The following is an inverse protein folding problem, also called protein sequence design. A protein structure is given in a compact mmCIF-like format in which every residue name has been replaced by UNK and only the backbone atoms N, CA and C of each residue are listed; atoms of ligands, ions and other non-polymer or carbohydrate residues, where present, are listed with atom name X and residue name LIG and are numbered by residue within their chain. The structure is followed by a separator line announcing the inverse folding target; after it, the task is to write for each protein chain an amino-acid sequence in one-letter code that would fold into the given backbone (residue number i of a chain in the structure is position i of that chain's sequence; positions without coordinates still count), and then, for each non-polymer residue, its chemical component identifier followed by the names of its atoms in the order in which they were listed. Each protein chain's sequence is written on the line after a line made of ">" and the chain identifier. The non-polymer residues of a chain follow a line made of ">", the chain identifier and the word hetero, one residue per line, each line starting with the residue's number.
data_IF_555502884038
#
_entry.id   IF_555502884038
#
_cell.length_a   1.000
_cell.length_b   1.000
_cell.length_c   1.000
_cell.angle_alpha   90.00
_cell.angle_beta   90.00
_cell.angle_gamma   90.00
#
_symmetry.space_group_name_H-M   'P 1'
#
loop_
_entity.id
_entity.type
_entity.pdbx_description
1 polymer ?
#
# COMPACT_ATOMS: atom_id res chain seq x y z
N UNK A 1 -42.12 -14.13 1.58
CA UNK A 1 -41.73 -13.25 0.88
C UNK A 1 -40.86 -12.49 1.69
N UNK A 2 -39.69 -12.52 2.23
CA UNK A 2 -38.57 -11.62 2.96
C UNK A 2 -39.05 -10.07 2.39
N UNK A 3 -39.50 -8.93 3.05
CA UNK A 3 -39.64 -7.83 2.37
C UNK A 3 -38.80 -7.01 1.46
N UNK A 4 -38.74 -6.56 0.06
CA UNK A 4 -37.78 -6.52 -0.84
C UNK A 4 -37.08 -5.39 -0.54
N UNK A 5 -37.67 -4.31 0.07
CA UNK A 5 -37.13 -3.23 0.92
C UNK A 5 -35.87 -3.43 2.05
N UNK A 6 -36.28 -4.52 2.74
CA UNK A 6 -35.16 -5.38 4.12
C UNK A 6 -33.93 -5.32 3.57
N UNK A 7 -34.11 -6.49 2.07
CA UNK A 7 -33.09 -6.85 1.18
C UNK A 7 -32.48 -6.22 0.74
N UNK A 8 -32.85 -5.03 -0.07
CA UNK A 8 -32.31 -3.62 -0.64
C UNK A 8 -31.25 -3.43 0.43
N UNK A 9 -31.99 -2.68 1.55
CA UNK A 9 -31.45 -2.04 2.72
C UNK A 9 -29.75 -3.11 3.27
N UNK A 10 -30.19 -4.54 3.23
CA UNK A 10 -29.14 -5.61 3.35
C UNK A 10 -28.14 -5.09 2.79
N UNK A 11 -28.29 -5.05 1.25
CA UNK A 11 -26.97 -5.42 0.25
C UNK A 11 -26.83 -4.08 0.02
N UNK A 12 -27.38 -3.04 0.04
CA UNK A 12 -26.92 -1.62 0.20
C UNK A 12 -25.71 -1.65 1.40
N UNK A 13 -26.18 -1.68 2.47
CA UNK A 13 -25.05 -1.63 3.95
C UNK A 13 -23.94 -2.72 3.71
N UNK A 14 -24.18 -3.89 3.16
CA UNK A 14 -23.30 -4.76 2.91
C UNK A 14 -22.24 -4.35 1.91
N UNK A 15 -22.52 -3.56 1.23
CA UNK A 15 -21.49 -3.01 0.11
C UNK A 15 -20.63 -2.17 0.69
N UNK A 16 -21.65 -0.64 1.43
CA UNK A 16 -20.94 0.13 1.77
C UNK A 16 -20.29 0.28 3.01
N UNK A 17 -20.42 -0.52 3.76
CA UNK A 17 -19.26 -0.81 5.36
C UNK A 17 -18.02 -1.43 4.71
N UNK A 18 -17.87 -2.30 3.13
CA UNK A 18 -16.99 -3.13 3.08
C UNK A 18 -15.89 -2.08 2.38
N UNK A 19 -14.93 -2.18 2.74
CA UNK A 19 -13.47 -1.32 2.59
C UNK A 19 -13.23 -1.17 1.44
N UNK A 20 -12.42 -0.36 1.02
CA UNK A 20 -11.63 0.26 -0.19
C UNK A 20 -9.92 -0.42 -0.09
N UNK A 21 -9.43 -1.37 -0.39
CA UNK A 21 -8.43 -2.24 -0.02
C UNK A 21 -7.00 -1.26 -1.39
N UNK A 22 -6.40 -0.56 -1.24
CA UNK A 22 -4.80 -0.84 -1.76
C UNK A 22 -4.00 -1.83 -1.47
N UNK A 23 -3.11 -2.15 -2.39
CA UNK A 23 -2.13 -2.65 -2.28
C UNK A 23 -1.04 -1.99 -3.11
N UNK A 24 0.30 -1.40 -2.05
CA UNK A 24 1.25 -1.09 -2.99
C UNK A 24 2.41 -1.33 -3.23
N UNK A 25 2.92 -1.32 -4.19
CA UNK A 25 4.74 -1.23 -4.78
C UNK A 25 5.55 -0.33 -4.82
N UNK A 26 6.59 -0.47 -4.85
CA UNK A 26 7.85 0.30 -5.64
C UNK A 26 7.40 1.31 -6.66
N UNK A 27 6.67 1.24 -7.35
CA UNK A 27 5.70 2.16 -8.40
C UNK A 27 4.70 2.91 -7.79
N UNK A 28 4.27 2.71 -7.04
CA UNK A 28 3.92 3.42 -5.80
C UNK A 28 4.77 4.93 -5.53
N UNK A 29 5.89 4.49 -5.07
CA UNK A 29 6.86 5.29 -4.75
C UNK A 29 7.41 5.81 -5.60
N UNK A 30 7.63 5.65 -6.48
CA UNK A 30 8.05 6.32 -8.12
C UNK A 30 7.10 7.38 -8.51
N UNK A 31 5.82 7.19 -8.02
CA UNK A 31 4.75 7.90 -8.57
C UNK A 31 4.31 9.20 -7.21
N UNK A 32 4.97 8.87 -6.36
CA UNK A 32 4.69 9.89 -5.45
C UNK A 32 6.26 10.53 -5.42
N UNK A 33 7.24 10.34 -6.03
CA UNK A 33 8.71 11.30 -5.72
C UNK A 33 8.84 11.06 -7.55
N UNK A 34 8.45 11.66 -8.58
CA UNK A 34 8.75 11.15 -10.01
C UNK A 34 9.64 11.32 -10.68
N UNK A 35 10.08 12.99 -9.99
CA UNK A 35 11.31 13.44 -10.53
C UNK A 35 12.10 13.47 -9.14
N UNK A 36 12.63 12.33 -8.59
CA UNK A 36 13.24 12.29 -6.89
C UNK A 36 12.34 13.01 -6.03
N UNK A 37 13.02 13.08 -4.72
CA UNK A 37 12.13 13.31 -3.47
C UNK A 37 12.67 14.93 -3.41
N UNK A 38 12.63 15.56 -2.07
CA UNK A 38 13.18 16.96 -1.97
C UNK A 38 14.33 17.26 -1.62
N UNK A 39 15.60 16.01 -1.63
CA UNK A 39 16.69 15.46 -1.74
C UNK A 39 16.86 15.73 -2.91
N UNK A 40 16.23 15.17 -3.92
CA UNK A 40 16.80 14.69 -5.57
C UNK A 40 16.91 13.14 -5.21
N UNK A 41 16.71 12.55 -4.58
CA UNK A 41 17.12 11.00 -4.29
C UNK A 41 15.84 10.51 -4.79
N UNK A 42 16.33 9.38 -6.09
CA UNK A 42 15.56 8.72 -7.34
C UNK A 42 14.93 7.32 -6.29
N UNK A 43 14.14 6.99 -6.41
CA UNK A 43 13.57 5.51 -5.92
C UNK A 43 13.65 4.01 -6.59
N UNK A 44 14.56 3.25 -6.87
CA UNK A 44 14.41 2.24 -7.90
C UNK A 44 13.62 1.01 -7.71
N UNK A 45 12.86 0.20 -8.29
CA UNK A 45 12.80 -1.07 -8.15
C UNK A 45 13.62 -2.11 -8.02
N UNK A 46 12.79 -3.54 -8.07
CA UNK A 46 14.20 -5.06 -7.24
C UNK A 46 14.95 -4.66 -7.94
N UNK A 47 15.13 -4.94 -9.52
CA UNK A 47 15.96 -5.33 -10.56
C UNK A 47 16.71 -4.02 -10.70
N UNK A 48 18.47 -4.30 -10.44
CA UNK A 48 19.27 -3.29 -10.57
C UNK A 48 19.22 -2.40 -9.28
N UNK A 49 18.48 -2.49 -8.09
CA UNK A 49 18.22 -2.03 -7.04
C UNK A 49 19.92 -1.67 -6.25
N UNK A 50 20.95 -2.32 -5.90
CA UNK A 50 22.19 -2.09 -5.69
C UNK A 50 23.21 -1.01 -6.70
N UNK A 51 22.80 -1.10 -8.19
CA UNK A 51 23.50 -0.19 -8.80
C UNK A 51 22.69 1.00 -8.85
N UNK A 52 21.31 1.30 -8.63
CA UNK A 52 20.53 2.33 -8.69
C UNK A 52 21.19 3.16 -7.39
N UNK A 53 21.11 2.47 -6.19
CA UNK A 53 21.44 2.92 -5.04
C UNK A 53 22.94 2.84 -4.73
N UNK A 54 23.25 2.56 -5.65
CA UNK A 54 25.21 2.89 -5.58
C UNK A 54 25.86 1.61 -3.83
N UNK A 55 25.02 1.26 -4.25
CA UNK A 55 25.59 -0.20 -3.29
C UNK A 55 26.25 -1.40 -3.80
N UNK A 56 26.84 -1.25 -4.95
CA UNK A 56 27.66 -2.70 -5.62
C UNK A 56 28.77 -2.78 -4.70
N UNK A 57 29.75 -1.90 -4.08
CA UNK A 57 30.69 -1.63 -3.59
C UNK A 57 30.89 -2.78 -2.17
N UNK A 58 29.82 -2.81 -1.68
CA UNK A 58 29.11 -4.16 -0.50
C UNK A 58 29.92 -5.37 -0.75
N UNK A 59 29.45 -5.85 -2.26
CA UNK A 59 30.13 -6.74 -3.03
C UNK A 59 31.13 -6.87 -3.26
N UNK A 60 31.92 -5.99 -2.52
CA UNK A 60 33.54 -6.78 -3.14
C UNK A 60 34.53 -7.61 -2.75
N UNK A 61 34.67 -8.53 -3.55
CA UNK A 61 35.08 -9.76 -2.96
C UNK A 61 34.38 -10.94 -2.54
N UNK A 62 33.17 -10.90 -3.12
CA UNK A 62 32.56 -11.58 -2.62
C UNK A 62 31.92 -12.30 -3.98
N UNK A 63 32.04 -13.68 -3.61
CA UNK A 63 31.96 -14.76 -4.86
C UNK A 63 30.35 -15.40 -4.79
N UNK A 64 29.65 -14.45 -5.67
CA UNK A 64 28.22 -15.05 -6.36
C UNK A 64 28.11 -16.12 -6.84
N UNK A 65 27.29 -16.96 -7.01
CA UNK A 65 26.74 -18.29 -8.30
C UNK A 65 25.69 -17.64 -8.92
N UNK A 66 24.35 -16.45 -8.28
CA UNK A 66 23.99 -15.76 -9.06
C UNK A 66 24.31 -14.89 -10.09
N UNK A 67 23.72 -15.18 -10.90
CA UNK A 67 23.53 -13.92 -12.02
C UNK A 67 22.67 -12.75 -12.14
N UNK A 68 21.76 -13.11 -10.75
CA UNK A 68 20.63 -12.16 -10.90
C UNK A 68 20.92 -11.11 -10.47
N UNK A 69 19.99 -9.51 -10.94
CA UNK A 69 20.20 -8.18 -10.68
C UNK A 69 18.77 -7.93 -9.33
N UNK A 70 18.37 -9.26 -9.17
CA UNK A 70 17.31 -9.00 -7.83
C UNK A 70 18.09 -8.81 -6.49
N UNK A 71 17.61 -7.78 -5.90
CA UNK A 71 18.39 -7.41 -4.52
C UNK A 71 17.84 -9.17 -3.68
N UNK A 72 16.87 -9.76 -3.77
CA UNK A 72 16.52 -10.55 -2.91
C UNK A 72 17.02 -11.74 -3.08
N UNK A 73 17.43 -12.34 -4.69
CA UNK A 73 18.00 -13.14 -4.88
C UNK A 73 19.06 -13.40 -4.55
N UNK A 74 20.20 -12.20 -4.87
CA UNK A 74 21.67 -12.05 -4.26
C UNK A 74 21.81 -12.04 -2.87
N UNK A 75 20.48 -11.34 -2.07
CA UNK A 75 20.43 -11.86 -0.79
C UNK A 75 20.16 -12.85 0.23
N UNK A 76 19.36 -13.55 -0.66
CA UNK A 76 18.98 -15.11 -0.38
C UNK A 76 20.56 -15.82 -0.88
N UNK A 77 21.63 -15.71 -1.73
CA UNK A 77 22.48 -16.22 -1.43
C UNK A 77 23.67 -16.05 -0.44
N UNK A 78 23.68 -14.50 -0.25
CA UNK A 78 24.09 -14.19 1.00
C UNK A 78 24.12 -15.42 2.21
N UNK A 79 22.96 -15.10 2.79
CA UNK A 79 22.01 -15.94 4.03
C UNK A 79 22.57 -17.24 3.99
N UNK A 80 22.70 -17.98 2.61
CA UNK A 80 23.19 -19.53 2.53
C UNK A 80 25.02 -19.67 3.00
N UNK A 81 25.54 -18.52 3.52
CA UNK A 81 26.73 -18.77 3.20
C UNK A 81 27.61 -17.93 4.60
N UNK A 82 27.64 -18.65 6.18
CA UNK A 82 27.68 -17.96 7.03
C UNK A 82 29.16 -17.54 7.19
N UNK A 83 30.40 -16.88 5.91
CA UNK A 83 31.46 -16.02 5.97
C UNK A 83 31.13 -14.70 5.65
N UNK A 84 30.15 -14.60 4.88
CA UNK A 84 28.98 -13.63 4.33
C UNK A 84 28.34 -12.68 5.41
N UNK A 85 27.57 -13.00 6.51
CA UNK A 85 27.13 -12.40 7.42
C UNK A 85 27.29 -11.31 7.87
N UNK A 86 28.44 -11.00 7.99
CA UNK A 86 29.01 -9.37 8.27
C UNK A 86 28.86 -8.83 7.21
N UNK A 87 28.63 -9.05 5.53
CA UNK A 87 28.39 -8.32 4.76
C UNK A 87 27.00 -8.05 4.19
N UNK A 88 25.62 -9.55 4.67
CA UNK A 88 24.85 -9.22 4.89
C UNK A 88 24.27 -8.29 5.81
N UNK A 89 24.83 -8.50 7.44
CA UNK A 89 24.57 -6.69 8.10
C UNK A 89 24.64 -5.53 7.50
N UNK A 90 25.57 -5.21 6.91
CA UNK A 90 26.38 -4.10 6.26
C UNK A 90 25.52 -4.12 4.74
N UNK A 91 25.23 -4.48 4.28
CA UNK A 91 24.24 -4.72 3.41
C UNK A 91 22.63 -3.65 3.70
N UNK A 92 22.25 -4.48 4.85
CA UNK A 92 20.67 -4.15 5.46
C UNK A 92 21.04 -3.12 5.67
N UNK A 93 22.05 -2.73 6.71
CA UNK A 93 22.49 -1.18 7.46
C UNK A 93 22.24 0.01 6.13
N UNK A 94 22.89 -0.35 5.11
CA UNK A 94 23.29 0.56 3.85
C UNK A 94 21.90 1.49 3.53
N UNK A 95 21.22 -0.14 3.21
CA UNK A 95 19.80 0.13 2.68
C UNK A 95 18.88 0.89 3.93
N UNK A 96 19.19 0.73 5.02
CA UNK A 96 18.05 1.76 5.91
C UNK A 96 19.04 2.94 5.76
N UNK A 97 19.96 3.13 5.89
CA UNK A 97 20.98 4.57 5.70
C UNK A 97 20.09 4.97 4.87
N UNK A 98 19.99 4.82 3.21
CA UNK A 98 20.06 5.36 2.00
C UNK A 98 18.36 6.16 2.02
N UNK A 99 17.01 4.94 2.57
CA UNK A 99 16.41 5.18 2.82
C UNK A 99 15.93 6.30 4.09
N UNK A 100 16.83 6.27 4.66
CA UNK A 100 16.27 7.18 5.92
C UNK A 100 16.60 8.73 5.08
N UNK A 101 17.45 9.19 4.28
CA UNK A 101 17.50 10.41 3.77
C UNK A 101 16.42 11.15 2.87
N UNK A 102 15.28 9.82 2.31
CA UNK A 102 14.22 10.27 1.69
C UNK A 102 13.30 11.26 2.72
N UNK A 103 12.75 12.12 1.59
CA UNK A 103 11.80 13.23 2.18
C UNK A 103 11.37 13.69 1.04
N UNK A 104 10.11 13.54 1.51
CA UNK A 104 8.88 14.05 0.67
C UNK A 104 8.68 15.28 0.27
N UNK A 105 8.57 16.23 -0.82
CA UNK A 105 8.66 17.38 -1.49
C UNK A 105 7.73 18.45 -0.21
N UNK A 106 8.00 19.45 -0.14
CA UNK A 106 6.92 20.32 0.23
C UNK A 106 5.29 20.80 -0.23
N UNK A 107 5.04 20.40 -1.32
CA UNK A 107 3.65 20.03 -2.02
C UNK A 107 3.49 19.22 -1.95
N UNK A 108 2.00 18.54 -2.19
CA UNK A 108 1.36 17.35 -1.61
C UNK A 108 1.53 16.65 -2.92
N UNK A 109 1.80 15.27 -2.57
CA UNK A 109 2.43 14.17 -3.50
C UNK A 109 1.43 13.13 -3.48
N UNK A 110 1.19 12.44 -4.50
CA UNK A 110 -0.01 11.11 -4.92
C UNK A 110 0.04 10.73 -3.81
N UNK A 111 0.78 10.01 -2.29
CA UNK A 111 0.58 9.61 -1.49
C UNK A 111 0.00 10.33 -0.31
N UNK A 112 0.03 11.75 -0.36
CA UNK A 112 -1.45 12.91 0.49
C UNK A 112 -2.76 12.64 0.18
N UNK A 113 -2.59 12.55 -1.23
CA UNK A 113 -4.18 12.41 -2.31
C UNK A 113 -4.56 10.93 -1.60
N UNK A 114 -4.06 10.02 -1.78
CA UNK A 114 -4.42 8.36 -1.73
C UNK A 114 -4.90 8.46 -0.50
N UNK A 115 -4.01 9.08 0.62
CA UNK A 115 -4.90 8.96 2.07
C UNK A 115 -5.39 9.83 2.93
N UNK A 116 -5.64 10.74 1.82
CA UNK A 116 -6.79 11.59 2.44
C UNK A 116 -8.13 11.16 1.84
N UNK A 117 -7.81 10.27 0.64
CA UNK A 117 -9.35 10.26 -0.35
C UNK A 117 -9.78 8.90 0.39
N UNK A 118 -9.01 8.00 1.54
CA UNK A 118 -9.44 6.90 2.08
C UNK A 118 -9.85 7.56 3.59
N UNK A 119 -11.15 6.67 3.74
CA UNK A 119 -11.62 6.86 5.46
C UNK A 119 -10.88 5.74 6.89
N UNK A 120 -11.46 5.49 7.77
CA UNK A 120 -10.90 4.57 8.97
C UNK A 120 -11.16 3.23 8.50
N UNK A 121 -12.28 2.94 7.84
CA UNK A 121 -12.89 2.18 7.24
C UNK A 121 -11.38 1.24 6.05
N UNK A 122 -11.01 2.14 5.61
CA UNK A 122 -9.73 1.21 4.00
C UNK A 122 -8.69 1.15 4.81
N UNK A 123 -7.87 0.72 4.06
CA UNK A 123 -6.92 0.01 4.13
C UNK A 123 -5.92 -0.06 2.85
N UNK A 124 -4.88 0.12 3.34
CA UNK A 124 -3.90 0.43 2.52
C UNK A 124 -2.34 -0.57 2.89
N UNK A 125 -2.28 -1.51 1.82
CA UNK A 125 -0.66 -2.38 2.43
C UNK A 125 -0.18 -2.24 1.91
N UNK A 126 0.87 -2.32 1.73
CA UNK A 126 2.33 -1.78 1.31
C UNK A 126 3.53 -3.04 1.09
N UNK A 127 3.92 -3.51 0.51
CA UNK A 127 5.56 -3.79 0.53
C UNK A 127 7.08 -3.10 0.24
N UNK A 128 6.32 -1.78 0.65
CA UNK A 128 8.00 -0.74 0.56
C UNK A 128 8.43 -0.45 1.53
N UNK A 129 9.81 -0.10 1.62
CA UNK A 129 10.21 -0.40 2.83
C UNK A 129 10.71 1.23 2.71
N UNK A 130 10.50 2.26 2.17
CA UNK A 130 10.73 3.50 2.88
C UNK A 130 9.55 4.03 3.44
N UNK A 131 9.93 4.97 4.08
CA UNK A 131 8.44 5.76 4.97
C UNK A 131 7.81 6.84 4.50
N UNK A 132 8.05 6.83 3.28
CA UNK A 132 7.18 8.42 2.36
C UNK A 132 5.90 8.68 2.75
N UNK A 133 5.13 6.96 2.63
CA UNK A 133 3.71 6.79 3.08
C UNK A 133 3.49 7.41 4.38
N UNK A 134 4.11 7.07 5.56
CA UNK A 134 4.12 7.45 6.68
C UNK A 134 4.31 9.18 6.97
N UNK A 135 5.37 9.47 5.94
CA UNK A 135 5.60 10.86 6.20
C UNK A 135 3.88 11.64 5.78
N UNK A 136 3.40 11.16 4.67
CA UNK A 136 2.53 11.46 4.04
C UNK A 136 1.31 11.46 4.98
N UNK A 137 1.49 10.41 5.91
CA UNK A 137 0.31 9.96 6.86
C UNK A 137 0.45 10.95 7.54
N UNK A 138 1.68 11.34 8.49
CA UNK A 138 1.86 12.83 9.21
C UNK A 138 1.92 13.83 9.21
N UNK A 139 1.48 14.81 7.50
CA UNK A 139 1.47 15.48 6.76
C UNK A 139 -0.73 15.96 6.83
N UNK A 140 -1.01 14.74 6.29
CA UNK A 140 -2.52 14.51 6.63
C UNK A 140 -3.19 14.39 7.62
N UNK A 141 -2.51 13.79 8.68
CA UNK A 141 -3.16 13.63 9.82
C UNK A 141 -3.92 15.25 10.46
N UNK A 142 -3.14 16.25 10.32
CA UNK A 142 -3.28 17.70 10.38
C UNK A 142 -4.88 18.43 9.89
N UNK A 143 -5.29 17.13 8.64
CA UNK A 143 -6.49 17.85 8.11
C UNK A 143 -7.45 16.87 8.60
N UNK A 144 -7.44 15.85 8.88
CA UNK A 144 -8.64 14.83 9.36
C UNK A 144 -7.99 13.73 10.32
N UNK A 145 -8.72 13.20 11.37
CA UNK A 145 -8.37 12.14 11.86
C UNK A 145 -8.77 10.54 11.36
N UNK A 146 -9.97 11.21 10.56
CA UNK A 146 -10.93 9.39 9.85
C UNK A 146 -10.15 9.34 7.96
N UNK A 147 -8.68 8.46 8.76
CA UNK A 147 -8.08 8.30 7.96
C UNK A 147 -7.73 6.69 7.78
N UNK A 148 -7.18 5.78 6.68
CA UNK A 148 -7.27 4.34 6.51
C UNK A 148 -5.94 3.93 7.63
N UNK A 149 -6.11 2.73 7.56
CA UNK A 149 -4.98 1.83 8.09
C UNK A 149 -3.75 1.43 7.55
N UNK A 150 -2.89 1.68 8.02
CA UNK A 150 -1.42 1.21 6.85
C UNK A 150 -0.78 0.19 7.78
N UNK A 151 -0.50 -1.06 6.68
CA UNK A 151 -0.02 -2.02 7.01
C UNK A 151 1.51 -2.45 6.03
N UNK A 152 2.28 -2.87 6.43
CA UNK A 152 3.44 -2.90 5.99
C UNK A 152 3.89 -4.33 5.63
N UNK A 153 3.89 -5.01 4.69
CA UNK A 153 4.20 -6.18 4.51
C UNK A 153 5.63 -6.58 4.65
N UNK A 154 6.07 -5.68 4.28
CA UNK A 154 7.68 -6.56 4.09
C UNK A 154 8.79 -5.84 5.24
N UNK A 155 7.83 -5.19 6.14
CA UNK A 155 8.85 -4.11 7.18
C UNK A 155 8.96 -2.68 6.48
N UNK A 156 8.68 -1.73 7.20
CA UNK A 156 9.33 -0.43 7.12
C UNK A 156 10.00 0.16 7.57
N UNK A 157 10.96 1.11 7.48
CA UNK A 157 12.10 2.04 7.77
C UNK A 157 11.33 3.06 8.69
N UNK A 158 10.28 3.51 8.73
CA UNK A 158 9.76 4.30 10.06
C UNK A 158 8.48 3.61 10.54
N UNK A 159 8.09 2.48 10.80
CA UNK A 159 7.64 1.66 11.57
C UNK A 159 8.64 0.87 12.82
N UNK A 160 8.21 1.17 14.42
CA UNK A 160 9.05 0.98 15.20
C UNK A 160 7.92 -0.14 15.82
N UNK A 161 8.85 -0.83 16.62
CA UNK A 161 7.96 -2.17 17.35
C UNK A 161 8.70 -2.26 18.68
N UNK A 162 7.53 -1.87 19.62
CA UNK A 162 7.69 -1.48 21.28
C UNK A 162 8.51 -2.92 21.82
N UNK A 163 9.58 -2.86 22.46
CA UNK A 163 10.39 -4.78 22.57
C UNK A 163 9.40 -5.15 24.21
N UNK A 164 8.57 -4.19 25.09
CA UNK A 164 8.13 -4.70 25.91
C UNK A 164 6.77 -5.20 25.93
N UNK A 165 5.61 -4.31 25.06
CA UNK A 165 4.56 -4.58 24.69
C UNK A 165 4.19 -4.82 23.76
N UNK A 166 4.83 -4.62 22.24
CA UNK A 166 4.95 -5.12 20.93
C UNK A 166 3.76 -4.17 19.80
N UNK A 167 3.55 -3.15 21.18
CA UNK A 167 3.03 -1.90 20.19
C UNK A 167 3.81 -1.30 18.92
N UNK A 168 2.95 -1.56 17.93
CA UNK A 168 3.11 -0.63 16.36
C UNK A 168 3.05 0.93 16.15
N UNK A 169 4.20 1.56 15.55
CA UNK A 169 4.16 2.95 15.88
C UNK A 169 5.24 3.47 15.00
N UNK A 170 5.05 4.76 14.71
CA UNK A 170 6.44 5.45 14.16
C UNK A 170 7.77 4.93 14.93
N UNK A 171 8.71 4.86 14.49
CA UNK A 171 10.24 4.33 14.67
C UNK A 171 10.49 5.70 15.17
N UNK A 172 10.08 6.85 14.56
CA UNK A 172 10.64 8.15 15.21
C UNK A 172 10.29 8.24 16.58
N UNK A 173 9.33 7.49 16.96
CA UNK A 173 9.02 7.83 18.55
C UNK A 173 9.78 7.90 19.74
N UNK A 174 10.25 8.60 20.98
CA UNK A 174 10.81 8.49 21.89
C UNK A 174 10.99 7.42 22.46
N UNK A 175 9.41 7.54 23.12
CA UNK A 175 8.66 6.51 23.72
C UNK A 175 7.50 6.03 23.25
N UNK A 176 6.88 4.53 23.46
CA UNK A 176 6.10 3.49 23.27
C UNK A 176 4.92 4.76 24.13
N UNK A 177 4.00 4.52 22.56
CA UNK A 177 2.89 5.35 22.92
C UNK A 177 2.00 4.57 23.95
N UNK A 178 1.89 3.22 24.46
CA UNK A 178 1.27 2.56 25.00
C UNK A 178 1.52 1.88 26.73
N UNK A 179 3.19 2.16 26.59
CA UNK A 179 3.24 1.52 27.68
C UNK A 179 4.70 2.51 28.45
N UNK A 180 5.07 3.44 27.95
CA UNK A 180 5.83 4.22 28.04
C UNK A 180 7.25 3.95 27.73
N UNK A 181 7.70 2.91 26.95
CA UNK A 181 9.17 1.86 27.30
C UNK A 181 9.96 3.02 25.70
N UNK A 182 11.24 3.01 26.34
CA UNK A 182 12.48 3.74 25.33
C UNK A 182 12.68 2.88 23.68
N UNK A 183 12.71 1.36 24.45
CA UNK A 183 13.18 0.38 23.74
C UNK A 183 12.07 0.18 22.23
N UNK A 184 12.51 0.71 21.18
CA UNK A 184 11.82 0.20 20.35
C UNK A 184 13.23 -0.44 19.42
N UNK A 185 12.40 -0.97 18.03
CA UNK A 185 13.64 -1.85 17.14
C UNK A 185 12.73 -1.50 15.65
N UNK A 186 13.40 -1.59 14.48
CA UNK A 186 12.82 -1.73 13.29
C UNK A 186 12.44 -3.20 13.01
N UNK A 187 11.40 -3.25 12.28
CA UNK A 187 11.35 -4.58 11.38
C UNK A 187 11.97 -5.22 11.01
N UNK A 188 12.11 -6.55 10.45
CA UNK A 188 13.28 -7.19 9.75
C UNK A 188 12.76 -6.92 8.00
N UNK A 189 13.59 -6.05 7.04
CA UNK A 189 13.31 -5.96 5.87
C UNK A 189 13.37 -6.62 4.80
N UNK A 190 14.47 -7.35 4.66
CA UNK A 190 15.16 -8.80 3.80
C UNK A 190 15.14 -10.19 4.56
N UNK A 191 14.23 -10.83 3.78
CA UNK A 191 14.05 -12.08 4.03
C UNK A 191 14.42 -13.20 2.54
N UNK A 192 15.14 -13.91 3.16
CA UNK A 192 16.04 -15.03 1.98
C UNK A 192 14.30 -15.64 1.37
N UNK A 193 14.97 -15.39 -0.13
CA UNK A 193 13.51 -15.93 -0.93
C UNK A 193 13.35 -17.26 -0.94
N UNK A 194 13.97 -18.12 -0.54
CA UNK A 194 14.07 -19.36 -0.33
C UNK A 194 13.48 -20.10 0.75
N UNK A 195 13.32 -19.27 1.89
CA UNK A 195 12.70 -19.39 2.87
C UNK A 195 12.20 -18.29 3.32
N UNK A 196 11.16 -18.11 3.17
CA UNK A 196 10.24 -16.54 2.98
C UNK A 196 9.06 -17.33 4.02
N UNK A 197 10.10 -17.79 5.60
CA UNK A 197 8.96 -17.97 6.10
C UNK A 197 8.38 -16.71 7.13
N UNK A 198 7.30 -15.66 6.55
CA UNK A 198 6.69 -15.06 7.08
C UNK A 198 6.18 -15.32 8.41
N UNK A 199 5.82 -16.52 8.80
CA UNK A 199 5.25 -16.22 9.92
C UNK A 199 6.60 -16.86 11.25
N UNK A 200 8.22 -16.44 10.70
CA UNK A 200 9.37 -16.72 11.71
C UNK A 200 8.89 -15.34 12.58
N UNK A 201 8.39 -14.11 11.51
CA UNK A 201 8.64 -12.49 12.77
C UNK A 201 7.14 -12.03 12.78
N UNK A 202 7.05 -12.53 13.61
CA UNK A 202 5.38 -11.89 14.69
C UNK A 202 5.17 -10.64 14.30
N UNK A 203 5.58 -9.57 13.38
CA UNK A 203 5.31 -8.37 13.31
C UNK A 203 4.83 -9.14 11.69
N UNK A 204 5.32 -9.08 11.14
CA UNK A 204 5.04 -9.52 9.53
C UNK A 204 4.18 -10.64 9.29
N UNK A 205 3.84 -11.61 10.03
CA UNK A 205 2.78 -12.83 10.39
C UNK A 205 1.82 -12.27 10.67
N UNK A 206 1.29 -11.14 11.84
CA UNK A 206 0.53 -10.42 11.85
C UNK A 206 0.08 -9.52 10.62
N UNK A 207 0.71 -8.65 10.20
CA UNK A 207 0.42 -8.17 9.05
C UNK A 207 -0.06 -8.60 8.07
N UNK A 208 0.69 -9.80 7.48
CA UNK A 208 -0.23 -10.80 6.61
C UNK A 208 -1.47 -11.31 6.55
N UNK A 209 -1.65 -11.98 8.29
CA UNK A 209 -3.25 -12.38 8.70
C UNK A 209 -3.83 -11.11 8.61
N UNK A 210 -3.50 -9.80 8.86
CA UNK A 210 -4.50 -8.87 8.39
C UNK A 210 -4.76 -8.95 7.14
N UNK A 211 -3.87 -8.64 6.16
CA UNK A 211 -3.90 -8.63 4.75
C UNK A 211 -5.27 -9.73 4.21
N UNK A 212 -4.91 -10.87 4.59
CA UNK A 212 -5.89 -12.15 4.42
C UNK A 212 -7.07 -12.39 4.37
N UNK A 213 -7.54 -11.47 5.93
CA UNK A 213 -8.59 -11.52 6.51
C UNK A 213 -9.38 -10.22 5.75
N UNK A 214 -8.45 -9.07 5.76
CA UNK A 214 -9.07 -7.79 4.82
C UNK A 214 -9.88 -8.04 3.43
N UNK A 215 -8.90 -8.91 2.79
CA UNK A 215 -8.89 -8.59 1.43
C UNK A 215 -10.59 -9.49 1.25
N UNK A 216 -10.94 -10.18 1.80
CA UNK A 216 -12.02 -11.55 1.54
C UNK A 216 -12.93 -10.04 1.62
N UNK A 217 -13.29 -9.16 2.36
CA UNK A 217 -14.01 -8.33 2.06
C UNK A 217 -14.46 -7.21 1.90
N UNK A 218 -13.40 -7.03 1.25
CA UNK A 218 -13.07 -5.45 0.34
C UNK A 218 -14.03 -5.76 -1.00
N UNK A 219 -14.75 -4.76 -0.67
CA UNK A 219 -15.61 -4.14 -2.12
C UNK A 219 -14.80 -3.60 -3.29
N UNK A 220 -13.36 -3.04 -3.06
CA UNK A 220 -12.94 -2.62 -4.67
C UNK A 220 -11.47 -2.87 -3.91
N UNK A 221 -10.73 -3.45 -4.99
CA UNK A 221 -9.22 -3.89 -4.17
C UNK A 221 -8.41 -2.93 -5.67
N UNK A 222 -7.49 -2.49 -5.19
CA UNK A 222 -6.89 -1.19 -6.19
C UNK A 222 -5.19 -1.43 -6.05
N UNK A 223 -4.81 -2.36 -7.24
CA UNK A 223 -3.43 -2.41 -6.86
C UNK A 223 -2.47 -1.00 -7.59
N UNK A 224 -1.11 -0.99 -7.14
CA UNK A 224 -1.02 0.79 -7.45
C UNK A 224 0.54 0.40 -7.44
N UNK A 225 1.60 0.19 -8.55
CA UNK A 225 2.45 -0.13 -8.63
C UNK A 225 3.26 -1.44 -8.34
N UNK A 226 2.36 -2.15 -8.49
CA UNK A 226 2.99 -3.54 -7.60
C UNK A 226 2.73 -4.32 -9.05
N UNK A 227 4.03 -5.24 -9.20
CA UNK A 227 3.96 -6.65 -9.83
C UNK A 227 3.99 -7.65 -9.83
N UNK A 228 4.16 -8.34 -8.35
CA UNK A 228 3.64 -9.15 -8.67
C UNK A 228 4.79 -10.41 -8.72
N UNK A 229 6.00 -10.16 -8.25
CA UNK A 229 7.17 -10.56 -8.42
C UNK A 229 7.31 -11.80 -8.40
N UNK A 230 7.91 -12.87 -9.37
CA UNK A 230 7.89 -14.01 -9.68
C UNK A 230 8.36 -14.49 -7.82
N UNK A 231 9.44 -13.98 -7.07
CA UNK A 231 9.76 -14.81 -6.15
C UNK A 231 9.09 -14.73 -5.37
N UNK A 232 7.65 -14.30 -5.09
CA UNK A 232 6.48 -14.28 -4.46
C UNK A 232 5.28 -14.85 -4.75
N UNK A 233 5.53 -16.23 -5.14
CA UNK A 233 4.29 -17.68 -5.83
C UNK A 233 3.90 -17.29 -4.33
N UNK A 234 4.08 -18.03 -2.86
CA UNK A 234 3.30 -18.38 -2.21
C UNK A 234 2.23 -17.14 -1.75
N UNK A 235 2.88 -15.59 -1.76
CA UNK A 235 2.10 -14.21 -0.86
C UNK A 235 1.07 -14.26 -1.89
N UNK A 236 1.51 -14.47 -3.35
CA UNK A 236 0.51 -14.49 -4.20
C UNK A 236 -0.89 -15.28 -4.23
N UNK A 237 -0.22 -16.71 -3.78
CA UNK A 237 -1.05 -17.65 -3.84
C UNK A 237 -2.26 -17.47 -2.73
N UNK A 238 -1.38 -17.42 -1.64
CA UNK A 238 -2.42 -16.83 -0.19
C UNK A 238 -3.53 -15.90 -0.18
N UNK A 239 -2.73 -14.84 -1.01
CA UNK A 239 -3.57 -13.88 -1.23
C UNK A 239 -4.94 -14.27 -1.97
N UNK A 240 -4.55 -14.61 -3.30
CA UNK A 240 -5.36 -14.98 -4.66
C UNK A 240 -6.76 -15.92 -3.57
N UNK A 241 -6.02 -17.40 -2.95
CA UNK A 241 -6.68 -17.98 -1.89
C UNK A 241 -8.10 -17.04 -0.72
N UNK A 242 -7.56 -16.25 -0.55
CA UNK A 242 -7.96 -15.46 0.43
C UNK A 242 -8.96 -14.90 -0.69
N UNK A 243 -9.19 -14.02 -1.65
CA UNK A 243 -9.82 -13.47 -2.28
C UNK A 243 -10.45 -14.17 -2.75
N UNK A 244 -10.46 -14.89 -3.58
CA UNK A 244 -11.48 -16.14 -3.54
C UNK A 244 -12.35 -16.28 -3.02
N UNK A 245 -12.37 -16.90 -1.55
CA UNK A 245 -12.64 -17.38 -0.75
C UNK A 245 -14.41 -17.34 -0.29
N UNK A 246 -14.43 -15.58 -0.54
CA UNK A 246 -15.89 -15.46 -1.00
C UNK A 246 -16.41 -15.22 -2.19
N UNK A 247 -17.95 -14.87 -2.48
CA UNK A 247 -18.55 -14.51 -3.62
C UNK A 247 -18.02 -13.24 -3.79
N UNK A 248 -17.18 -12.89 -4.78
CA UNK A 248 -16.99 -11.63 -5.90
C UNK A 248 -17.24 -10.75 -6.90
N UNK A 249 -18.11 -11.54 -7.77
CA UNK A 249 -18.74 -10.92 -8.88
C UNK A 249 -18.94 -10.05 -8.84
N UNK A 250 -19.32 -9.05 -7.73
CA UNK A 250 -19.83 -7.30 -7.77
C UNK A 250 -18.77 -7.17 -6.83
N UNK A 251 -17.60 -7.51 -7.41
CA UNK A 251 -16.39 -6.29 -7.13
C UNK A 251 -15.46 -5.85 -7.77
N UNK A 252 -15.00 -4.92 -7.56
CA UNK A 252 -14.08 -4.30 -8.71
C UNK A 252 -12.81 -4.18 -7.79
N UNK A 253 -11.71 -4.28 -9.29
CA UNK A 253 -10.55 -4.14 -9.29
C UNK A 253 -10.22 -2.96 -10.13
N UNK A 254 -9.40 -2.02 -9.23
CA UNK A 254 -8.37 -1.45 -9.95
C UNK A 254 -6.66 -1.86 -10.35
N UNK A 255 -6.71 -1.75 -11.55
CA UNK A 255 -4.94 -1.65 -11.33
C UNK A 255 -4.13 0.05 -12.03
N UNK A 256 -3.40 0.29 -11.25
CA UNK A 256 -2.86 1.59 -11.67
C UNK A 256 -1.43 1.42 -11.23
N UNK A 257 -1.04 1.38 -12.84
CA UNK A 257 0.50 0.89 -13.38
C UNK A 257 0.81 1.53 -14.84
N UNK A 258 2.17 1.81 -14.88
CA UNK A 258 2.40 2.19 -16.10
C UNK A 258 2.43 1.76 -17.48
N UNK A 259 2.67 0.34 -16.98
CA UNK A 259 2.79 -0.74 -18.18
C UNK A 259 1.51 -0.86 -19.18
N UNK A 260 1.45 -1.47 -20.18
CA UNK A 260 -0.19 -1.43 -21.18
C UNK A 260 -0.86 -2.38 -20.65
N UNK A 261 -2.37 -2.17 -20.61
CA UNK A 261 -3.32 -2.80 -19.95
C UNK A 261 -3.19 -4.27 -20.58
N UNK A 262 -2.89 -4.96 -21.46
CA UNK A 262 -2.81 -6.01 -22.10
C UNK A 262 -1.75 -6.55 -20.93
N UNK A 263 -0.48 -6.72 -20.50
CA UNK A 263 0.52 -7.30 -19.40
C UNK A 263 -0.44 -7.12 -18.12
N UNK A 264 -1.15 -6.25 -18.06
CA UNK A 264 -1.63 -6.12 -16.70
C UNK A 264 -2.79 -7.00 -16.18
N UNK A 265 -3.64 -7.07 -17.25
CA UNK A 265 -4.73 -8.55 -17.38
C UNK A 265 -4.65 -9.66 -17.42
N UNK A 266 -3.30 -10.09 -17.99
CA UNK A 266 -2.14 -11.16 -17.85
C UNK A 266 -1.54 -11.41 -16.61
N UNK A 267 -1.03 -10.49 -16.35
CA UNK A 267 -0.82 -10.60 -14.92
C UNK A 267 -1.68 -11.05 -13.36
N UNK A 268 -2.39 -10.32 -13.51
CA UNK A 268 -3.52 -10.58 -12.70
C UNK A 268 -5.09 -11.21 -12.94
N UNK A 269 -4.56 -12.03 -13.86
CA UNK A 269 -6.30 -12.70 -14.18
C UNK A 269 -6.59 -13.74 -13.13
N UNK A 270 -5.80 -14.27 -12.48
CA UNK A 270 -6.01 -14.68 -11.40
C UNK A 270 -7.15 -14.54 -10.09
N UNK A 271 -6.96 -13.13 -9.76
CA UNK A 271 -7.74 -11.84 -8.95
C UNK A 271 -9.50 -11.22 -9.71
N UNK A 272 -9.18 -11.40 -11.08
CA UNK A 272 -10.19 -10.90 -12.10
C UNK A 272 -10.92 -11.73 -12.14
N UNK A 273 -10.75 -12.85 -12.40
CA UNK A 273 -11.62 -13.96 -13.16
C UNK A 273 -12.77 -14.27 -11.93
N UNK A 274 -12.65 -14.41 -10.60
CA UNK A 274 -13.78 -14.48 -9.90
C UNK A 274 -14.48 -13.00 -9.29
N UNK A 275 -14.07 -11.31 -9.95
CA UNK A 275 -15.12 -10.98 -9.75
C UNK A 275 -15.89 -10.98 -11.15
N UNK A 276 -16.00 -11.51 -11.91
CA UNK A 276 -16.84 -11.53 -13.58
C UNK A 276 -15.70 -10.72 -14.14
N UNK A 277 -14.63 -10.25 -14.12
CA UNK A 277 -13.85 -9.52 -14.92
C UNK A 277 -14.41 -7.94 -14.75
N UNK A 278 -14.75 -7.66 -13.76
CA UNK A 278 -14.75 -5.63 -13.32
C UNK A 278 -13.47 -5.81 -12.57
N UNK A 279 -12.76 -4.96 -14.10
CA UNK A 279 -11.40 -4.29 -14.23
C UNK A 279 -11.63 -3.09 -14.68
N UNK A 280 -10.95 -2.62 -13.93
CA UNK A 280 -10.32 -1.24 -15.08
C UNK A 280 -8.48 -0.76 -14.34
N UNK A 281 -7.95 -0.16 -15.79
CA UNK A 281 -6.61 0.33 -15.60
C UNK A 281 -6.43 1.49 -15.96
N UNK A 282 -5.50 2.27 -14.87
CA UNK A 282 -5.40 3.37 -15.12
C UNK A 282 -3.79 3.62 -15.29
N UNK A 283 -3.30 4.88 -15.46
CA UNK A 283 -1.73 5.40 -15.39
C UNK A 283 -1.37 6.07 -14.12
N UNK A 284 -2.43 6.92 -13.59
CA UNK A 284 -2.86 8.04 -12.67
C UNK A 284 -3.54 7.45 -11.37
N UNK A 285 -3.46 7.78 -10.29
CA UNK A 285 -4.12 7.51 -9.53
C UNK A 285 -5.73 8.91 -9.46
N UNK A 286 -5.37 10.10 -10.59
CA UNK A 286 -6.19 10.81 -10.52
C UNK A 286 -7.27 10.45 -11.47
N UNK A 287 -7.31 9.32 -12.19
CA UNK A 287 -7.96 8.72 -13.21
C UNK A 287 -8.58 8.05 -12.57
N UNK A 288 -8.27 7.37 -11.61
CA UNK A 288 -9.27 6.16 -11.22
C UNK A 288 -10.50 6.28 -9.98
N UNK A 289 -11.39 5.55 -9.42
CA UNK A 289 -12.62 5.69 -8.18
C UNK A 289 -12.28 6.55 -7.21
N UNK A 290 -11.15 6.74 -6.81
CA UNK A 290 -10.50 7.62 -5.82
C UNK A 290 -10.31 8.98 -6.19
N UNK A 291 -10.10 8.88 -7.84
CA UNK A 291 -10.05 10.33 -8.47
C UNK A 291 -11.27 11.32 -8.50
N UNK A 292 -12.21 10.04 -8.85
CA UNK A 292 -13.76 10.88 -9.39
C UNK A 292 -14.78 10.66 -7.74
N UNK A 293 -14.37 9.93 -6.67
CA UNK A 293 -15.35 10.06 -5.21
C UNK A 293 -14.05 10.01 -4.40
N UNK A 294 -12.92 11.15 -4.15
CA UNK A 294 -12.50 10.85 -2.80
C UNK A 294 -13.23 10.68 -1.86
N UNK A 295 -12.84 9.99 -0.77
CA UNK A 295 -13.27 9.63 0.13
C UNK A 295 -14.66 8.92 0.13
N UNK A 296 -15.05 8.88 -1.21
CA UNK A 296 -16.69 8.02 -1.42
C UNK A 296 -16.53 6.96 -2.48
N UNK A 297 -15.05 5.93 -2.51
CA UNK A 297 -15.00 5.46 -3.79
C UNK A 297 -15.89 4.37 -3.72
N UNK A 298 -16.27 3.87 -2.44
CA UNK A 298 -17.66 2.90 -2.53
C UNK A 298 -18.98 3.07 -2.91
N UNK A 299 -19.16 4.26 -2.37
CA UNK A 299 -20.70 4.72 -2.32
C UNK A 299 -20.52 5.27 -3.73
N UNK A 300 -19.70 6.05 -4.25
CA UNK A 300 -19.67 6.28 -6.08
C UNK A 300 -19.46 4.75 -6.93
N UNK A 301 -18.76 3.76 -6.19
CA UNK A 301 -18.96 2.42 -7.16
C UNK A 301 -20.62 1.99 -6.65
N UNK A 302 -21.13 1.93 -5.59
CA UNK A 302 -22.29 1.96 -5.73
C UNK A 302 -23.46 2.18 -6.47
N UNK A 303 -23.59 3.98 -6.22
CA UNK A 303 -24.62 4.62 -6.99
C UNK A 303 -24.01 4.13 -8.79
N UNK A 304 -22.99 4.42 -9.16
CA UNK A 304 -22.64 3.91 -10.57
C UNK A 304 -22.88 2.44 -10.83
N UNK A 305 -22.96 1.35 -10.23
CA UNK A 305 -23.22 0.41 -10.44
C UNK A 305 -24.68 -0.80 -10.06
N UNK A 306 -24.98 -0.09 -8.72
CA UNK A 306 -26.65 -0.54 -8.34
C UNK A 306 -27.79 0.64 -8.53
N UNK A 307 -27.36 1.59 -8.75
CA UNK A 307 -28.47 2.59 -9.05
C UNK A 307 -28.34 3.21 -10.09
N UNK A 308 -28.01 3.06 -11.17
CA UNK A 308 -27.78 3.33 -12.82
C UNK A 308 -28.03 4.87 -12.68
N UNK A 309 -26.62 5.40 -11.59
CA UNK A 309 -26.00 7.06 -11.27
C UNK A 309 -25.32 7.36 -12.64
N UNK A 310 -25.15 7.85 -13.22
CA UNK A 310 -24.37 8.02 -14.39
C UNK A 310 -23.80 9.77 -14.67
N UNK A 311 -24.30 10.70 -13.52
CA UNK A 311 -24.10 11.69 -13.60
C UNK A 311 -22.08 12.28 -12.97
N UNK A 312 -21.94 13.28 -12.81
CA UNK A 312 -21.11 14.12 -12.29
C UNK A 312 -20.71 13.95 -10.79
N UNK A 313 -19.37 13.46 -10.62
CA UNK A 313 -19.44 13.69 -8.93
C UNK A 313 -19.31 15.24 -8.42
N UNK A 314 -19.95 15.59 -7.13
CA UNK A 314 -19.50 16.93 -6.66
C UNK A 314 -18.16 17.43 -6.37
N UNK A 315 -17.22 16.43 -6.22
CA UNK A 315 -16.12 16.89 -6.08
C UNK A 315 -14.94 15.63 -6.62
N UNK A 316 -14.32 15.80 -7.15
CA UNK A 316 -12.84 15.26 -8.12
C UNK A 316 -11.75 15.87 -7.67
N UNK A 317 -10.81 14.91 -7.71
CA UNK A 317 -9.12 15.29 -7.41
C UNK A 317 -8.91 15.85 -8.02
N UNK A 318 -7.91 16.96 -8.08
CA UNK A 318 -7.46 17.89 -9.14
C UNK A 318 -6.07 17.98 -8.28
N UNK A 319 -5.14 18.08 -8.86
CA UNK A 319 -3.46 18.90 -8.32
C UNK A 319 -3.71 19.99 -8.18
N UNK A 320 -3.27 19.97 -6.46
CA UNK A 320 -3.53 21.36 -5.90
C UNK A 320 -1.44 22.32 -5.72
N UNK A 321 -1.48 23.36 -5.64
CA UNK A 321 -0.63 23.57 -5.77
C UNK A 321 0.43 23.27 -4.02
N UNK A 322 -0.60 23.44 -2.89
CA UNK A 322 -0.07 23.50 -1.84
C UNK A 322 -0.98 22.54 -0.33
N UNK A 323 -0.44 22.40 0.67
CA UNK A 323 -1.72 21.84 1.74
C UNK A 323 -2.91 22.91 2.04
N UNK A 324 -2.72 24.17 1.65
CA UNK A 324 -4.00 24.85 2.02
C UNK A 324 -5.17 24.48 1.02
N UNK A 325 -4.47 24.12 -0.28
CA UNK A 325 -5.65 23.79 -1.83
C UNK A 325 -5.97 22.59 -1.38
N UNK A 326 -5.49 21.92 -1.03
CA UNK A 326 -5.79 20.17 -0.62
C UNK A 326 -6.55 20.49 0.42
N UNK A 327 -6.51 21.23 1.44
CA UNK A 327 -7.26 20.95 2.44
C UNK A 327 -8.79 21.83 1.81
N UNK A 328 -8.77 23.18 1.39
CA UNK A 328 -10.06 23.43 0.84
C UNK A 328 -10.62 22.64 -0.26
N UNK A 329 -9.95 21.88 -0.98
CA UNK A 329 -10.57 21.06 -2.21
C UNK A 329 -11.48 19.63 -1.01
N UNK A 330 -10.85 18.95 -0.31
CA UNK A 330 -11.46 18.07 0.57
C UNK A 330 -12.50 18.23 1.87
N UNK A 331 -12.03 19.64 1.79
CA UNK A 331 -13.49 19.93 3.48
C UNK A 331 -14.68 19.59 3.40
N UNK A 332 -15.41 19.97 2.03
CA UNK A 332 -16.90 19.43 1.63
C UNK A 332 -17.35 18.42 2.14
N UNK A 333 -16.68 17.13 1.42
CA UNK A 333 -16.93 15.65 2.12
C UNK A 333 -16.29 15.50 3.21
N UNK A 334 -15.55 15.98 4.11
CA UNK A 334 -15.56 15.66 4.98
C UNK A 334 -16.26 16.76 6.31
N UNK A 335 -16.77 17.66 5.84
CA UNK A 335 -17.91 18.64 6.51
C UNK A 335 -19.14 17.63 6.80
N UNK A 336 -19.51 17.02 5.50
CA UNK A 336 -20.68 16.32 5.15
C UNK A 336 -20.69 14.77 5.84
N UNK A 337 -19.15 14.16 6.16
CA UNK A 337 -18.92 13.06 6.68
C UNK A 337 -19.22 13.72 8.57
N UNK A 338 -18.73 14.61 8.53
CA UNK A 338 -19.14 14.78 10.66
C UNK A 338 -20.59 15.09 10.50
N UNK A 339 -21.39 15.04 9.69
CA UNK A 339 -22.94 14.99 10.03
C UNK A 339 -23.22 13.95 9.47
N UNK A 340 -22.78 12.61 9.30
CA UNK A 340 -22.94 11.44 8.65
C UNK A 340 -23.55 11.51 7.07
N UNK A 341 -23.50 12.41 5.96
CA UNK A 341 -23.84 12.50 5.31
C UNK A 341 -22.76 11.54 4.05
N UNK A 342 -22.98 10.83 3.67
CA UNK A 342 -21.90 10.12 2.32
C UNK A 342 -22.18 10.15 0.98
N UNK A 343 -23.34 11.08 0.71
CA UNK A 343 -23.51 11.28 -0.67
C UNK A 343 -22.80 11.54 -1.32
N UNK A 344 -22.65 10.93 -2.89
CA UNK A 344 -21.79 11.54 -3.55
C UNK A 344 -22.29 12.42 -4.44
N UNK A 345 -23.47 13.08 -4.48
CA UNK A 345 -24.23 13.60 -5.64
C UNK A 345 -24.65 15.07 -4.83
#
# INVERSE_FOLDING_TARGET
>A
MENKAEIEKYIHDFILNRPHVFILGAGATIAAIPNGDKNGLRCSVMNNFLEELDLLDILSGVKLNTKSRNLEDIYSELDTIPEYTSIKYELENRIIQKFSQYVLPEQPTIYDYLILSLRSKDYIFTFNWDDLLIQAYNRVCRITNDLPQLVFLHGNIGVGICNECHAIQSYRNIRCYKCGATSLHLPKLLFPVKKKNYNSDPYISTAWNGLLEIIKNASILTIFGYSAPKTDIEAIEAMKTAFSSTFRRYDQIEIIDVKPESELLDTWSDFIQPTNFHVSTYTTLFDSIIGEFPRRSVEGYYKRNFCDWWGQSTLTLKKCADFKGLKELIRPVIYNEIQGNYDVI
#
